data_IF_126865007402
#
_entry.id   IF_126865007402
#
_cell.length_a   1.000
_cell.length_b   1.000
_cell.length_c   1.000
_cell.angle_alpha   90.00
_cell.angle_beta   90.00
_cell.angle_gamma   90.00
#
_symmetry.space_group_name_H-M   'P 1'
#
loop_
_entity.id
_entity.type
_entity.pdbx_description
1 polymer ?
#
# COMPACT_ATOMS: atom_id res chain seq x y z
N UNK A 1 29.27 0.87 14.84
CA UNK A 1 28.51 1.26 13.92
C UNK A 1 27.06 1.43 14.10
N UNK A 2 26.03 2.21 14.05
CA UNK A 2 24.62 2.50 14.62
C UNK A 2 24.14 1.64 13.68
N UNK A 3 22.96 1.27 13.96
CA UNK A 3 22.28 0.23 13.01
C UNK A 3 21.47 0.99 12.04
N UNK A 4 21.49 0.46 10.66
CA UNK A 4 21.18 1.29 9.75
C UNK A 4 19.74 0.59 9.75
N UNK A 5 18.34 1.73 9.94
CA UNK A 5 17.14 1.24 9.81
C UNK A 5 16.74 1.42 8.26
N UNK A 6 15.75 0.45 7.57
CA UNK A 6 15.23 1.27 6.44
C UNK A 6 13.76 1.02 6.44
N UNK A 7 13.07 1.91 5.61
CA UNK A 7 11.49 2.29 6.12
C UNK A 7 11.25 1.78 4.41
N UNK A 8 10.30 1.23 4.58
CA UNK A 8 9.41 1.05 3.19
C UNK A 8 8.20 2.14 3.33
N UNK A 9 8.27 2.82 2.43
CA UNK A 9 6.69 3.38 2.38
C UNK A 9 5.88 2.79 1.26
N UNK A 10 4.59 2.51 1.43
CA UNK A 10 3.60 1.76 0.37
C UNK A 10 2.36 2.89 0.62
N UNK A 11 1.79 3.12 -1.01
CA UNK A 11 0.43 3.74 -0.41
C UNK A 11 -0.69 2.59 -1.34
N UNK A 12 -2.06 2.79 -0.40
CA UNK A 12 -2.97 2.26 -0.68
C UNK A 12 -3.53 1.99 -2.50
N UNK A 13 -4.30 0.64 -2.93
CA UNK A 13 -4.22 0.77 -4.16
C UNK A 13 -5.54 1.61 -5.28
N UNK A 14 -5.98 1.75 -5.98
CA UNK A 14 -6.76 2.66 -6.54
C UNK A 14 -8.42 2.18 -5.64
N UNK A 15 -9.09 3.46 -5.43
CA UNK A 15 -10.19 3.32 -4.54
C UNK A 15 -11.29 3.30 -5.42
N UNK A 16 -12.51 3.17 -4.96
CA UNK A 16 -13.98 2.98 -5.79
C UNK A 16 -13.76 4.87 -6.10
N UNK A 17 -13.95 5.62 -5.19
CA UNK A 17 -13.63 7.35 -5.29
C UNK A 17 -12.81 7.30 -6.08
N UNK A 18 -11.60 6.72 -6.61
CA UNK A 18 -10.75 7.36 -7.18
C UNK A 18 -11.44 7.09 -8.61
N UNK A 19 -11.87 6.02 -9.04
CA UNK A 19 -12.46 5.11 -10.53
C UNK A 19 -13.64 6.35 -10.43
N UNK A 20 -14.24 6.81 -9.50
CA UNK A 20 -15.75 7.50 -9.89
C UNK A 20 -15.06 9.32 -9.95
N UNK A 21 -13.74 9.36 -9.90
CA UNK A 21 -13.10 11.03 -10.20
C UNK A 21 -13.72 11.77 -8.69
N UNK A 22 -13.97 11.12 -7.41
CA UNK A 22 -14.50 11.95 -6.41
C UNK A 22 -13.46 12.28 -5.58
N UNK A 23 -13.69 13.24 -4.63
CA UNK A 23 -12.47 13.62 -3.89
C UNK A 23 -13.32 12.79 -2.18
N UNK A 24 -12.24 11.94 -1.62
CA UNK A 24 -12.24 11.29 -0.28
C UNK A 24 -12.14 12.29 0.51
N UNK A 25 -10.74 12.49 0.90
CA UNK A 25 -10.66 13.51 2.60
C UNK A 25 -10.78 11.98 3.17
N UNK A 26 -11.56 11.81 4.38
CA UNK A 26 -11.00 11.55 5.47
C UNK A 26 -12.18 10.42 5.17
N UNK A 27 -13.06 10.17 4.44
CA UNK A 27 -14.14 9.18 4.21
C UNK A 27 -13.51 7.75 4.04
N UNK A 28 -13.74 7.03 5.07
CA UNK A 28 -13.19 5.61 4.74
C UNK A 28 -13.27 4.36 3.34
N UNK A 29 -13.28 4.51 2.17
CA UNK A 29 -13.48 4.03 1.06
C UNK A 29 -12.82 2.99 0.48
N UNK A 30 -13.73 1.86 0.06
CA UNK A 30 -13.15 0.43 -0.22
C UNK A 30 -12.23 0.87 -1.59
N UNK A 31 -10.69 -0.28 -1.36
CA UNK A 31 -10.33 -0.63 -2.76
C UNK A 31 -11.67 -1.12 -3.90
N UNK A 32 -10.82 -0.35 -5.55
CA UNK A 32 -11.42 -0.76 -6.17
C UNK A 32 -11.11 -2.66 -6.48
N UNK A 33 -11.29 -3.33 -7.46
CA UNK A 33 -11.40 -4.44 -7.81
C UNK A 33 -9.77 -4.73 -8.20
N UNK A 34 -9.32 -3.54 -9.22
CA UNK A 34 -8.20 -3.46 -9.13
C UNK A 34 -6.87 -3.14 -8.28
N UNK A 35 -7.82 -1.58 -7.62
CA UNK A 35 -6.71 -1.74 -5.98
C UNK A 35 -6.28 -2.64 -5.05
N UNK A 36 -7.43 -3.69 -5.11
CA UNK A 36 -7.18 -5.19 -4.53
C UNK A 36 -5.79 -5.75 -5.28
N UNK A 37 -6.37 -5.89 -6.53
CA UNK A 37 -5.20 -6.68 -7.48
C UNK A 37 -3.59 -5.65 -7.10
N UNK A 38 -3.42 -4.31 -7.34
CA UNK A 38 -2.27 -3.75 -7.21
C UNK A 38 -1.76 -3.88 -5.86
N UNK A 39 -2.69 -4.14 -4.73
CA UNK A 39 -2.00 -4.49 -3.11
C UNK A 39 -1.36 -5.72 -3.33
N UNK A 40 -1.99 -6.60 -3.72
CA UNK A 40 -1.59 -8.03 -3.90
C UNK A 40 -0.17 -7.85 -4.57
N UNK A 41 -0.41 -7.33 -6.00
CA UNK A 41 1.11 -7.37 -6.59
C UNK A 41 2.01 -6.57 -5.90
N UNK A 42 2.04 -5.66 -5.31
CA UNK A 42 3.07 -4.79 -4.62
C UNK A 42 3.74 -6.01 -3.34
N UNK A 43 2.82 -6.40 -2.73
CA UNK A 43 3.45 -7.49 -2.05
C UNK A 43 4.17 -8.64 -2.56
N UNK A 44 4.28 -9.11 -3.76
CA UNK A 44 5.12 -9.72 -4.43
C UNK A 44 6.21 -9.54 -5.01
N UNK A 45 6.04 -8.46 -5.62
CA UNK A 45 6.83 -7.37 -5.93
C UNK A 45 7.62 -7.21 -4.54
N UNK A 46 7.21 -6.98 -3.52
CA UNK A 46 8.19 -6.74 -2.47
C UNK A 46 8.81 -8.03 -1.76
N UNK A 47 8.47 -9.00 -2.11
CA UNK A 47 8.82 -10.06 -1.63
C UNK A 47 9.68 -11.02 -2.51
N UNK A 48 9.32 -10.77 -3.71
CA UNK A 48 10.55 -11.51 -5.25
C UNK A 48 11.89 -10.49 -4.42
N UNK A 49 11.98 -9.20 -4.34
CA UNK A 49 12.80 -8.12 -4.45
C UNK A 49 13.75 -8.63 -3.07
N UNK A 50 13.36 -9.55 -2.16
CA UNK A 50 13.79 -10.15 -0.56
C UNK A 50 13.41 -9.20 0.17
N UNK A 51 12.80 -8.23 0.18
CA UNK A 51 12.19 -7.26 1.43
C UNK A 51 11.89 -8.15 2.78
N UNK A 52 12.06 -7.84 4.09
CA UNK A 52 11.62 -8.52 5.18
C UNK A 52 11.40 -7.55 5.97
N UNK A 53 10.35 -7.44 6.81
CA UNK A 53 9.22 -6.77 7.59
C UNK A 53 9.51 -7.21 8.96
N UNK A 54 10.05 -6.54 10.00
CA UNK A 54 9.70 -6.26 11.16
C UNK A 54 8.74 -6.12 12.31
N UNK A 55 8.23 -4.72 11.64
CA UNK A 55 7.16 -3.84 11.86
C UNK A 55 6.14 -3.34 10.79
N UNK A 56 5.46 -3.27 10.19
CA UNK A 56 4.00 -2.87 10.18
C UNK A 56 3.14 -1.63 10.66
N UNK A 57 2.80 -0.55 9.66
CA UNK A 57 2.22 0.57 10.50
C UNK A 57 1.51 1.28 9.18
N UNK A 58 -0.39 1.28 9.64
CA UNK A 58 -1.05 2.41 8.75
C UNK A 58 -1.57 3.06 9.16
N UNK A 59 -2.34 3.70 8.22
CA UNK A 59 -2.95 5.05 8.49
C UNK A 59 -4.29 4.74 8.96
#
# INVERSE_FOLDING_TARGET
MAAKYQIVLIRHGESQWNVDNRFTGWHDVQLSAKGEQESHDAGKVLKEAGFKFDLAYTS
#
